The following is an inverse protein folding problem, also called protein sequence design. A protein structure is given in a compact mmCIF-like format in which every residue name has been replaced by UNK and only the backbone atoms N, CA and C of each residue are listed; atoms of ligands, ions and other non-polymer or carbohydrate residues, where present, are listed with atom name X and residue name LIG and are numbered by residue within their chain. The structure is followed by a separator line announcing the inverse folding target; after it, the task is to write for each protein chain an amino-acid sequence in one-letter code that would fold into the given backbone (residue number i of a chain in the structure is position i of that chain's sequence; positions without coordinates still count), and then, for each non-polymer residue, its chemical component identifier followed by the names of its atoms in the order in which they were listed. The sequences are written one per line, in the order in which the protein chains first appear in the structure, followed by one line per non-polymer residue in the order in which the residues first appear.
data_IF_636004927243
#
_entry.id   IF_636004927243
#
_cell.length_a   1.000
_cell.length_b   1.000
_cell.length_c   1.000
_cell.angle_alpha   90.00
_cell.angle_beta   90.00
_cell.angle_gamma   90.00
#
_symmetry.space_group_name_H-M   'P 1'
#
loop_
_entity.id
_entity.type
_entity.pdbx_description
1 polymer ?
#
# COMPACT_ATOMS: atom_id res chain seq x y z
N UNK A 1 -31.76 71.00 -3.68
CA UNK A 1 -31.84 69.69 -3.06
C UNK A 1 -31.75 69.78 -1.33
N UNK A 2 -32.31 70.30 -0.57
CA UNK A 2 -31.78 70.28 0.80
C UNK A 2 -31.59 69.29 1.41
N UNK A 3 -30.43 68.58 1.84
CA UNK A 3 -29.98 67.94 2.60
C UNK A 3 -30.12 67.99 3.90
N UNK A 4 -31.24 67.07 4.28
CA UNK A 4 -31.63 67.50 5.69
C UNK A 4 -30.83 65.90 6.59
N UNK A 5 -30.24 66.51 7.75
CA UNK A 5 -30.22 66.11 8.92
C UNK A 5 -29.82 64.26 9.53
N UNK A 6 -31.11 63.88 8.76
CA UNK A 6 -31.11 62.80 8.97
C UNK A 6 -30.54 61.72 7.88
N UNK A 7 -30.77 62.48 6.54
CA UNK A 7 -29.97 61.98 4.99
C UNK A 7 -28.68 61.83 5.62
N UNK A 8 -27.94 62.77 6.09
CA UNK A 8 -26.31 62.53 6.67
C UNK A 8 -25.99 61.54 7.03
N UNK A 9 -26.70 61.53 8.48
CA UNK A 9 -26.44 60.46 9.72
C UNK A 9 -26.83 59.11 8.75
N UNK A 10 -27.79 59.04 8.03
CA UNK A 10 -28.25 57.18 7.30
C UNK A 10 -27.04 57.23 6.29
N UNK A 11 -26.32 58.21 5.64
CA UNK A 11 -25.52 57.90 4.46
C UNK A 11 -24.28 57.64 5.53
N UNK A 12 -23.78 58.10 6.61
CA UNK A 12 -22.49 58.03 7.06
C UNK A 12 -22.46 56.72 8.34
N UNK A 13 -24.01 55.91 8.25
CA UNK A 13 -24.09 54.66 9.14
C UNK A 13 -23.60 53.72 8.35
N UNK A 14 -24.62 54.67 6.86
CA UNK A 14 -24.14 52.95 5.83
C UNK A 14 -22.66 53.34 5.42
N UNK A 15 -22.25 54.18 5.92
CA UNK A 15 -20.74 54.45 5.23
C UNK A 15 -19.92 53.06 6.13
N UNK A 16 -20.16 53.63 7.70
CA UNK A 16 -19.62 52.83 8.75
C UNK A 16 -19.71 51.44 8.89
N UNK A 17 -20.65 51.08 8.82
CA UNK A 17 -21.24 49.45 8.32
C UNK A 17 -20.16 48.68 7.44
N UNK A 18 -20.23 49.53 5.70
CA UNK A 18 -19.09 49.35 5.08
C UNK A 18 -18.42 48.97 5.54
N UNK A 19 -17.08 50.16 5.92
CA UNK A 19 -16.02 50.01 6.51
C UNK A 19 -15.79 48.53 7.56
N UNK A 20 -16.71 48.65 8.22
CA UNK A 20 -16.59 47.27 9.26
C UNK A 20 -16.78 46.16 8.72
N UNK A 21 -18.09 45.95 7.50
CA UNK A 21 -18.01 44.52 6.62
C UNK A 21 -16.59 44.22 5.75
N UNK A 22 -15.85 45.21 5.25
CA UNK A 22 -14.26 44.99 4.41
C UNK A 22 -13.32 44.64 5.84
N UNK A 23 -13.22 45.56 6.91
CA UNK A 23 -12.43 45.16 8.51
C UNK A 23 -12.81 43.80 8.34
N UNK A 24 -13.99 43.33 9.07
CA UNK A 24 -14.23 41.77 9.32
C UNK A 24 -13.82 41.00 7.91
N UNK A 25 -14.41 41.20 6.77
CA UNK A 25 -13.72 40.58 5.46
C UNK A 25 -12.35 40.02 5.20
N UNK A 26 -11.40 41.23 5.57
CA UNK A 26 -10.18 40.80 5.64
C UNK A 26 -9.85 39.96 6.79
N UNK A 27 -9.82 39.98 7.90
CA UNK A 27 -9.78 39.62 9.33
C UNK A 27 -10.39 38.59 9.29
N UNK A 28 -11.72 37.34 8.28
CA UNK A 28 -12.10 36.67 8.26
C UNK A 28 -11.10 35.35 7.29
N UNK A 29 -10.22 36.60 6.19
CA UNK A 29 -9.53 35.91 5.50
C UNK A 29 -7.90 35.51 6.12
N UNK A 30 -7.75 36.66 7.01
CA UNK A 30 -6.38 36.42 7.73
C UNK A 30 -6.72 35.02 8.56
N UNK A 31 -7.75 34.57 9.09
CA UNK A 31 -7.99 33.45 10.15
C UNK A 31 -8.08 32.30 9.50
N UNK A 32 -9.04 32.15 8.27
CA UNK A 32 -9.10 30.99 7.54
C UNK A 32 -7.64 30.87 6.56
N UNK A 33 -7.04 31.74 6.75
CA UNK A 33 -5.66 31.61 5.73
C UNK A 33 -5.53 31.83 3.77
N UNK A 34 -7.25 31.72 3.86
CA UNK A 34 -8.01 31.42 2.47
C UNK A 34 -8.21 32.91 2.22
N UNK A 35 -8.01 33.03 0.38
CA UNK A 35 -8.15 34.09 -0.37
C UNK A 35 -10.36 34.18 -0.49
N UNK A 36 -10.24 33.32 -0.25
CA UNK A 36 -12.35 33.41 -0.49
C UNK A 36 -12.58 32.40 0.66
N UNK A 37 -14.17 32.65 1.34
CA UNK A 37 -14.38 32.15 2.33
C UNK A 37 -15.54 31.04 1.81
N UNK A 38 -16.34 31.43 0.55
CA UNK A 38 -17.27 30.83 -0.08
C UNK A 38 -17.14 30.80 -1.22
N UNK A 39 -17.24 29.40 -1.93
CA UNK A 39 -17.47 29.58 -3.63
C UNK A 39 -17.77 30.87 -4.56
N UNK A 40 -19.20 31.05 -3.52
CA UNK A 40 -19.56 32.22 -4.38
C UNK A 40 -18.80 34.04 -4.48
N UNK A 41 -17.64 33.74 -3.80
CA UNK A 41 -16.85 35.14 -4.11
C UNK A 41 -15.91 35.19 -5.41
N UNK A 42 -15.12 33.56 -5.48
CA UNK A 42 -14.97 33.47 -6.48
C UNK A 42 -14.73 32.05 -7.41
N UNK A 43 -16.33 31.30 -8.21
CA UNK A 43 -16.33 30.39 -8.35
C UNK A 43 -15.61 29.45 -8.95
N UNK A 44 -14.67 30.29 -10.04
CA UNK A 44 -13.77 29.70 -11.38
C UNK A 44 -12.49 29.11 -10.40
N UNK A 45 -11.98 30.03 -8.86
CA UNK A 45 -11.00 29.18 -8.65
C UNK A 45 -11.62 28.74 -7.70
N UNK A 46 -12.95 28.32 -7.21
CA UNK A 46 -13.02 27.50 -6.19
C UNK A 46 -13.48 26.22 -7.47
N UNK A 47 -14.11 26.29 -8.19
CA UNK A 47 -13.86 25.05 -9.10
C UNK A 47 -12.81 23.87 -9.66
N UNK A 48 -11.45 24.60 -9.41
CA UNK A 48 -10.32 24.14 -9.67
C UNK A 48 -9.38 23.86 -8.17
N UNK A 49 -9.92 24.32 -7.53
CA UNK A 49 -9.44 23.99 -6.02
C UNK A 49 -10.15 22.99 -5.58
N UNK A 50 -11.57 22.72 -6.01
CA UNK A 50 -12.17 21.34 -5.26
C UNK A 50 -11.81 19.96 -6.55
N UNK A 51 -11.13 20.80 -7.62
CA UNK A 51 -10.97 19.49 -8.67
C UNK A 51 -9.06 19.00 -8.01
N UNK A 52 -8.37 20.03 -7.73
CA UNK A 52 -6.75 19.69 -6.86
C UNK A 52 -6.91 19.27 -5.62
N UNK A 53 -8.11 19.11 -4.84
CA UNK A 53 -7.91 18.85 -4.04
C UNK A 53 -9.30 16.88 -3.69
N UNK A 54 -9.65 16.72 -5.02
CA UNK A 54 -10.07 15.39 -5.21
C UNK A 54 -8.96 14.76 -5.67
N UNK A 55 -7.77 15.49 -6.41
CA UNK A 55 -6.90 14.73 -7.19
C UNK A 55 -5.52 15.12 -5.88
N UNK A 56 -5.32 15.38 -5.03
CA UNK A 56 -4.92 15.61 -3.51
C UNK A 56 -4.89 14.12 -2.49
N UNK A 57 -6.72 14.06 -2.79
CA UNK A 57 -7.40 12.69 -1.96
C UNK A 57 -6.98 11.41 -2.91
N UNK A 58 -7.09 11.83 -3.97
CA UNK A 58 -6.56 10.21 -4.77
C UNK A 58 -5.09 9.62 -4.72
N UNK A 59 -4.36 11.20 -4.69
CA UNK A 59 -3.32 10.66 -4.41
C UNK A 59 -2.11 9.95 -3.27
N UNK A 60 -3.27 10.51 -2.67
CA UNK A 60 -3.29 10.33 -0.85
C UNK A 60 -3.46 8.78 -0.33
N UNK A 61 -4.77 8.04 -1.05
CA UNK A 61 -5.33 7.11 -1.26
C UNK A 61 -4.15 6.01 -1.96
N UNK A 62 -3.12 6.42 -3.18
CA UNK A 62 -2.51 5.76 -3.81
C UNK A 62 -1.39 5.58 -3.35
N UNK A 63 -0.95 6.75 -2.26
CA UNK A 63 0.00 6.10 -1.62
C UNK A 63 0.11 5.84 -0.04
N UNK A 64 -0.97 5.48 0.26
CA UNK A 64 -1.56 4.09 1.30
C UNK A 64 -1.44 3.11 0.33
N UNK A 65 -2.25 2.54 -0.86
CA UNK A 65 -1.74 1.33 -1.06
C UNK A 65 -0.26 0.85 -1.03
N UNK A 66 0.60 2.20 -1.95
CA UNK A 66 2.11 1.74 -1.92
C UNK A 66 2.01 1.31 -0.42
N UNK A 67 2.35 1.77 0.22
CA UNK A 67 2.26 1.88 1.76
C UNK A 67 2.32 0.23 2.09
N UNK A 68 1.14 0.14 1.77
CA UNK A 68 0.19 -1.62 1.95
C UNK A 68 1.23 -2.20 1.60
N UNK A 69 1.05 -2.16 -0.05
CA UNK A 69 2.19 -3.59 -0.80
C UNK A 69 3.48 -3.65 -0.76
N UNK A 70 4.20 -2.02 -0.18
CA UNK A 70 5.51 -2.43 0.61
C UNK A 70 5.94 -2.88 1.89
N UNK A 71 4.80 -3.20 2.51
CA UNK A 71 4.78 -3.85 3.64
C UNK A 71 4.67 -5.73 2.92
N UNK A 72 4.06 -5.62 2.33
CA UNK A 72 3.59 -7.01 1.98
C UNK A 72 5.02 -7.59 0.77
N UNK A 73 5.28 -6.91 0.27
CA UNK A 73 6.48 -7.37 -0.87
C UNK A 73 8.15 -7.71 0.53
N UNK A 74 7.98 -6.62 1.33
CA UNK A 74 9.12 -6.75 2.32
C UNK A 74 8.76 -8.51 3.10
N UNK A 75 7.49 -8.37 3.45
CA UNK A 75 7.24 -9.68 4.25
C UNK A 75 7.25 -11.42 3.55
N UNK A 76 7.25 -11.02 2.39
CA UNK A 76 7.27 -11.90 1.41
C UNK A 76 8.97 -12.29 0.94
N UNK A 77 9.74 -10.73 0.38
CA UNK A 77 10.88 -10.82 0.50
C UNK A 77 11.77 -11.36 1.55
N UNK A 78 11.51 -11.42 3.48
CA UNK A 78 11.65 -11.82 4.23
C UNK A 78 11.55 -13.40 4.20
N UNK A 79 10.42 -13.80 4.18
CA UNK A 79 9.88 -15.58 3.88
C UNK A 79 10.79 -16.17 2.91
N UNK A 80 11.06 -15.64 1.39
CA UNK A 80 11.73 -16.37 0.72
C UNK A 80 13.09 -16.21 0.69
N UNK A 81 14.11 -15.18 1.88
CA UNK A 81 15.10 -15.13 2.07
C UNK A 81 15.73 -16.37 2.77
N UNK A 82 14.07 -16.80 4.00
CA UNK A 82 14.27 -17.56 5.18
C UNK A 82 14.16 -19.10 4.23
N UNK A 83 13.28 -18.85 3.08
CA UNK A 83 13.27 -20.58 2.51
C UNK A 83 14.50 -20.88 1.53
N UNK A 84 15.71 -19.93 1.43
CA UNK A 84 17.01 -19.74 1.00
C UNK A 84 17.59 -21.08 1.50
N UNK A 85 17.93 -19.79 2.99
CA UNK A 85 19.13 -20.52 3.65
C UNK A 85 18.22 -21.73 4.01
N UNK A 86 17.15 -22.24 4.52
CA UNK A 86 16.57 -23.49 5.12
C UNK A 86 16.95 -24.79 4.01
N UNK A 87 17.01 -24.35 2.22
CA UNK A 87 17.35 -25.03 1.34
C UNK A 87 18.92 -25.60 1.73
N UNK A 88 19.23 -24.11 1.47
CA UNK A 88 20.84 -24.31 1.78
C UNK A 88 21.22 -25.68 2.78
N UNK A 89 20.62 -25.66 3.93
CA UNK A 89 20.61 -26.24 4.97
C UNK A 89 20.01 -28.32 4.67
N UNK A 90 19.37 -28.04 4.30
CA UNK A 90 18.72 -29.13 3.28
C UNK A 90 19.52 -29.75 2.66
N UNK A 91 20.09 -28.86 1.83
CA UNK A 91 21.00 -29.78 0.55
C UNK A 91 22.44 -30.08 1.27
N UNK A 92 22.60 -29.55 2.14
CA UNK A 92 24.42 -29.96 3.36
C UNK A 92 23.60 -31.36 3.77
N UNK A 93 22.67 -31.30 4.48
CA UNK A 93 22.47 -32.66 5.73
C UNK A 93 22.17 -33.92 4.50
N UNK A 94 21.22 -33.49 3.47
CA UNK A 94 21.19 -34.38 2.72
C UNK A 94 22.37 -35.19 1.93
N UNK A 95 23.20 -33.93 1.52
CA UNK A 95 24.91 -34.18 0.63
C UNK A 95 25.64 -35.11 1.80
N UNK A 96 25.41 -34.96 3.10
CA UNK A 96 26.53 -35.37 4.17
C UNK A 96 25.97 -36.66 4.22
N UNK A 97 24.69 -37.07 4.06
CA UNK A 97 23.80 -38.69 4.22
C UNK A 97 23.81 -39.34 3.13
N UNK A 98 23.89 -38.63 1.92
CA UNK A 98 24.76 -39.94 0.02
C UNK A 98 25.98 -39.43 0.34
N UNK A 99 26.91 -38.88 1.17
CA UNK A 99 28.36 -39.44 0.96
C UNK A 99 29.08 -40.47 2.46
N UNK A 100 27.99 -40.55 3.75
CA UNK A 100 28.68 -41.30 5.17
C UNK A 100 28.30 -42.09 4.81
N UNK A 101 29.14 -42.97 5.30
CA UNK A 101 29.08 -44.05 6.07
C UNK A 101 28.51 -44.08 7.43
N UNK A 102 27.50 -43.97 7.60
CA UNK A 102 26.62 -43.75 9.21
C UNK A 102 26.02 -44.80 9.42
N UNK A 103 25.68 -44.61 10.69
CA UNK A 103 24.76 -45.95 11.33
C UNK A 103 23.38 -45.64 10.52
N UNK A 104 22.46 -46.70 10.62
CA UNK A 104 20.28 -46.40 10.32
C UNK A 104 20.34 -45.75 11.18
N UNK A 105 20.97 -44.99 12.68
CA UNK A 105 20.65 -44.16 13.56
C UNK A 105 20.89 -43.07 13.45
N UNK A 106 21.49 -42.37 13.08
CA UNK A 106 22.27 -41.52 12.63
C UNK A 106 21.72 -41.27 11.15
N UNK A 107 21.22 -42.11 10.35
CA UNK A 107 20.55 -41.95 9.04
C UNK A 107 18.91 -41.38 9.17
N UNK A 108 18.28 -42.00 10.61
CA UNK A 108 16.80 -41.70 11.11
C UNK A 108 16.97 -40.11 11.52
N UNK A 109 17.88 -39.62 12.42
CA UNK A 109 17.62 -38.47 12.50
C UNK A 109 18.29 -37.36 12.09
N UNK A 110 19.12 -37.54 10.34
CA UNK A 110 19.43 -36.87 9.91
C UNK A 110 17.60 -36.45 9.10
N UNK A 111 17.25 -37.37 8.36
CA UNK A 111 15.89 -37.49 7.65
C UNK A 111 14.95 -36.76 8.64
N UNK A 112 14.58 -36.87 9.80
CA UNK A 112 13.79 -36.35 10.67
C UNK A 112 14.01 -35.44 11.22
N UNK A 113 15.17 -34.53 10.74
CA UNK A 113 16.05 -33.52 10.94
C UNK A 113 15.36 -32.48 9.65
N UNK A 114 15.61 -33.09 8.49
CA UNK A 114 14.89 -32.86 7.24
C UNK A 114 13.69 -32.89 6.94
N UNK A 115 13.12 -33.43 7.69
CA UNK A 115 11.37 -33.55 7.68
C UNK A 115 10.70 -32.08 8.46
N UNK A 116 11.62 -31.62 9.69
CA UNK A 116 11.22 -30.69 10.20
C UNK A 116 11.69 -29.35 9.75
N UNK A 117 12.97 -29.20 8.63
CA UNK A 117 12.78 -28.09 7.76
C UNK A 117 11.74 -28.08 7.00
N UNK A 118 10.72 -29.54 6.83
CA UNK A 118 10.01 -29.24 5.38
C UNK A 118 8.86 -28.64 6.14
N UNK A 119 8.44 -28.91 7.52
CA UNK A 119 7.35 -27.94 8.32
C UNK A 119 7.64 -26.75 8.70
N UNK A 120 8.86 -26.13 8.78
CA UNK A 120 9.12 -24.77 8.86
C UNK A 120 8.71 -24.01 7.04
N UNK A 121 9.29 -24.71 6.01
CA UNK A 121 9.07 -24.26 5.09
C UNK A 121 7.72 -23.70 4.88
N UNK A 122 6.86 -25.01 4.75
CA UNK A 122 5.51 -24.72 5.14
C UNK A 122 4.85 -23.84 6.31
N UNK A 123 5.41 -23.35 7.41
CA UNK A 123 5.04 -22.39 8.43
C UNK A 123 5.47 -21.34 8.04
N UNK A 124 6.72 -20.92 6.76
CA UNK A 124 7.01 -19.72 6.44
C UNK A 124 5.96 -19.48 5.09
N UNK A 125 5.58 -20.25 4.77
CA UNK A 125 4.70 -19.86 3.15
C UNK A 125 2.63 -19.49 3.81
N UNK A 126 2.89 -20.03 5.04
CA UNK A 126 1.67 -19.70 5.55
C UNK A 126 1.26 -18.89 6.58
N UNK A 127 2.62 -17.86 6.76
CA UNK A 127 2.79 -16.75 7.57
C UNK A 127 1.71 -15.60 7.03
N UNK A 128 1.06 -15.04 8.01
CA UNK A 128 0.75 -13.70 7.79
C UNK A 128 1.19 -12.55 7.37
N UNK A 129 0.91 -11.84 6.60
CA UNK A 129 1.76 -10.47 6.33
C UNK A 129 0.64 -9.39 5.93
N UNK A 130 0.44 -8.36 6.85
CA UNK A 130 -0.51 -7.55 6.58
C UNK A 130 -1.81 -7.89 6.74
N UNK A 131 -2.03 -9.18 8.04
CA UNK A 131 -3.19 -9.69 8.01
C UNK A 131 -4.21 -10.04 6.73
N UNK A 132 -3.20 -11.01 5.86
CA UNK A 132 -3.20 -11.60 4.83
C UNK A 132 -2.60 -12.52 4.78
N UNK A 133 -2.54 -14.20 3.94
CA UNK A 133 -2.00 -15.06 3.50
C UNK A 133 -1.38 -14.95 2.12
N UNK A 134 -0.41 -14.38 1.69
CA UNK A 134 -0.05 -13.68 0.59
C UNK A 134 0.52 -14.71 -0.02
N UNK A 135 0.69 -16.02 0.08
CA UNK A 135 1.39 -16.98 -1.09
C UNK A 135 0.13 -18.14 -1.76
N UNK A 136 -1.35 -17.56 -0.92
CA UNK A 136 -2.55 -18.38 -1.27
C UNK A 136 -3.30 -17.48 -2.82
N UNK A 137 -2.75 -16.83 -3.32
CA UNK A 137 -3.26 -16.35 -4.24
C UNK A 137 -4.56 -15.02 -3.07
N UNK A 138 -5.81 -15.45 -4.18
CA UNK A 138 -7.45 -14.62 -3.31
C UNK A 138 -7.81 -15.50 -2.09
N UNK A 139 -6.90 -16.68 -1.57
CA UNK A 139 -7.39 -17.48 -0.33
C UNK A 139 -6.94 -16.64 0.61
N UNK A 140 -7.87 -16.24 1.47
CA UNK A 140 -7.51 -15.67 3.07
C UNK A 140 -7.85 -16.64 3.74
N UNK A 141 -9.03 -17.29 4.05
CA UNK A 141 -9.74 -18.07 5.14
C UNK A 141 -9.35 -19.27 6.00
N UNK A 142 -8.14 -20.60 4.82
CA UNK A 142 -7.34 -21.49 5.08
C UNK A 142 -5.96 -21.52 5.27
N UNK A 143 -5.76 -22.47 6.00
CA UNK A 143 -4.15 -22.80 5.55
C UNK A 143 -3.82 -23.36 4.40
N UNK A 144 -2.86 -22.49 3.19
CA UNK A 144 -2.27 -22.32 2.18
C UNK A 144 -1.75 -24.08 2.00
N UNK A 145 -0.84 -24.08 2.33
CA UNK A 145 0.01 -25.52 2.90
C UNK A 145 -0.07 -26.18 3.74
N UNK A 146 -0.09 -27.43 3.36
CA UNK A 146 -0.66 -28.65 4.77
C UNK A 146 0.07 -29.80 3.92
N UNK A 147 0.55 -30.20 4.82
CA UNK A 147 1.10 -31.49 4.93
C UNK A 147 -0.02 -32.59 5.57
N UNK A 148 -0.05 -33.58 4.72
CA UNK A 148 -0.80 -34.94 4.87
C UNK A 148 -0.66 -35.86 4.75
N UNK A 149 -1.43 -37.12 5.27
CA UNK A 149 -0.57 -38.35 5.65
C UNK A 149 -1.21 -39.28 4.90
N UNK A 150 -1.00 -39.58 3.64
CA UNK A 150 -2.15 -40.12 2.79
C UNK A 150 -1.66 -40.99 2.31
N UNK A 151 -2.13 -42.71 2.85
CA UNK A 151 -1.73 -44.07 2.49
C UNK A 151 0.00 -44.34 3.41
N UNK A 152 0.50 -43.60 3.89
CA UNK A 152 1.64 -43.49 4.88
C UNK A 152 2.65 -42.70 4.38
N UNK A 153 2.33 -42.00 3.19
CA UNK A 153 2.92 -41.18 2.30
C UNK A 153 2.75 -39.74 2.80
N UNK A 154 4.17 -39.00 3.30
CA UNK A 154 3.43 -37.34 3.22
C UNK A 154 3.75 -36.52 2.44
N UNK A 155 2.30 -36.30 1.82
CA UNK A 155 2.19 -35.71 0.60
C UNK A 155 1.33 -34.00 0.96
N UNK A 156 1.78 -33.28 -0.07
CA UNK A 156 1.81 -31.76 0.21
C UNK A 156 0.26 -31.15 -0.56
N UNK A 157 -0.34 -30.61 0.19
CA UNK A 157 -1.29 -29.79 -0.70
C UNK A 157 -1.66 -28.06 -0.62
N UNK A 158 -1.62 -27.94 -1.69
CA UNK A 158 -1.73 -26.66 -2.11
C UNK A 158 -3.63 -26.11 -1.95
N UNK A 159 -3.83 -25.12 -1.26
CA UNK A 159 -5.40 -24.91 -0.95
C UNK A 159 -6.14 -26.22 -1.34
N UNK A 160 -6.00 -27.36 -0.55
CA UNK A 160 -6.56 -28.28 -0.09
C UNK A 160 -6.56 -28.83 -1.45
N UNK A 161 -5.89 -28.73 -2.49
CA UNK A 161 -5.66 -29.52 -3.58
C UNK A 161 -4.14 -30.73 -3.38
N UNK A 162 -4.08 -31.73 -3.77
CA UNK A 162 -2.69 -31.77 -3.70
C UNK A 162 -1.50 -31.34 -4.75
N UNK A 163 -0.61 -31.14 -4.73
CA UNK A 163 0.19 -30.25 -5.16
C UNK A 163 1.21 -30.99 -6.36
N UNK A 164 0.52 -32.33 -6.54
CA UNK A 164 1.54 -32.69 -7.59
C UNK A 164 0.13 -33.68 -8.82
N UNK A 165 -1.29 -33.41 -8.20
CA UNK A 165 -2.36 -33.36 -9.27
C UNK A 165 -2.37 -32.59 -10.21
N UNK A 166 -2.01 -31.44 -10.37
CA UNK A 166 -2.18 -30.06 -11.24
C UNK A 166 -0.75 -29.64 -12.17
N UNK A 167 -0.35 -29.60 -13.10
CA UNK A 167 0.67 -29.34 -13.31
C UNK A 167 0.95 -27.83 -13.76
N UNK A 168 -0.05 -27.05 -14.50
CA UNK A 168 -0.19 -25.69 -14.34
C UNK A 168 -0.35 -24.88 -12.92
N UNK A 169 0.48 -24.34 -12.55
CA UNK A 169 -0.14 -23.64 -11.38
C UNK A 169 -1.08 -22.53 -10.95
N UNK A 170 -1.60 -22.15 -12.84
CA UNK A 170 -2.70 -20.97 -12.50
C UNK A 170 -4.04 -21.84 -12.64
N UNK A 171 -4.12 -23.23 -12.58
CA UNK A 171 -5.50 -23.73 -12.44
C UNK A 171 -5.95 -24.29 -11.16
N UNK A 172 -4.94 -24.19 -9.78
CA UNK A 172 -4.84 -24.65 -8.62
C UNK A 172 -6.26 -23.67 -7.89
N UNK A 173 -7.31 -23.47 -7.26
CA UNK A 173 -8.14 -22.92 -6.42
C UNK A 173 -7.89 -22.04 -6.47
N UNK A 174 -7.94 -20.72 -6.40
CA UNK A 174 -7.76 -19.15 -5.31
C UNK A 174 -6.75 -18.45 -6.28
N UNK A 175 -5.58 -19.47 -7.04
CA UNK A 175 -4.54 -18.89 -7.57
C UNK A 175 -4.45 -17.55 -8.55
N UNK A 176 -5.84 -17.15 -8.57
CA UNK A 176 -5.35 -15.42 -9.37
C UNK A 176 -5.04 -14.90 -7.57
N UNK A 177 -4.26 -13.50 -8.48
CA UNK A 177 -3.86 -12.35 -7.46
C UNK A 177 -4.86 -11.65 -7.45
N UNK A 178 -4.23 -10.79 -5.78
CA UNK A 178 -5.10 -9.68 -6.18
C UNK A 178 -4.71 -8.58 -6.03
N UNK A 179 -5.10 -7.71 -6.91
CA UNK A 179 -4.43 -6.20 -7.47
C UNK A 179 -4.96 -4.76 -6.39
N UNK A 180 -3.65 -4.37 -6.28
CA UNK A 180 -4.25 -2.68 -5.99
C UNK A 180 -4.11 -1.47 -6.49
N UNK A 181 -4.56 -0.67 -6.79
CA UNK A 181 -4.32 0.55 -7.62
C UNK A 181 -3.36 1.39 -7.20
N UNK A 182 -2.43 1.77 -8.10
CA UNK A 182 -1.09 2.18 -7.20
C UNK A 182 -1.51 3.89 -8.53
N UNK A 183 -2.36 4.14 -9.06
CA UNK A 183 -2.55 5.63 -9.66
C UNK A 183 -1.80 5.81 -11.40
N UNK A 184 -1.79 4.78 -11.69
CA UNK A 184 -1.12 4.42 -12.64
C UNK A 184 -2.14 3.89 -14.25
N UNK A 185 -3.33 3.76 -13.31
CA UNK A 185 -4.62 3.48 -14.30
C UNK A 185 -5.19 1.99 -14.24
N UNK A 186 -5.44 1.91 -13.33
CA UNK A 186 -5.88 0.34 -13.21
C UNK A 186 -7.01 -0.22 -14.63
N UNK A 187 -6.82 -1.16 -15.26
CA UNK A 187 -7.61 -1.34 -16.66
C UNK A 187 -8.35 -2.70 -15.84
N UNK A 188 -9.20 -2.86 -16.24
CA UNK A 188 -10.16 -3.87 -15.86
C UNK A 188 -10.98 -4.34 -16.83
N UNK A 189 -10.76 -5.50 -17.54
CA UNK A 189 -11.35 -6.44 -18.95
C UNK A 189 -12.79 -6.53 -18.62
N UNK A 190 -13.63 -5.82 -19.45
CA UNK A 190 -15.04 -5.74 -19.33
C UNK A 190 -15.37 -7.11 -20.20
N UNK A 191 -15.12 -8.11 -20.42
CA UNK A 191 -14.89 -9.34 -20.85
C UNK A 191 -15.16 -10.45 -20.14
N UNK A 192 -14.03 -10.25 -18.84
CA UNK A 192 -13.74 -11.68 -18.00
C UNK A 192 -13.75 -11.19 -16.50
N UNK A 193 -14.19 -9.45 -16.74
CA UNK A 193 -13.77 -8.76 -14.93
C UNK A 193 -12.82 -8.75 -14.34
N UNK A 194 -11.62 -9.10 -15.09
CA UNK A 194 -10.31 -9.53 -14.55
C UNK A 194 -9.24 -7.84 -14.51
N UNK A 195 -7.98 -7.66 -13.95
CA UNK A 195 -7.82 -6.95 -13.76
C UNK A 195 -6.48 -7.03 -14.83
N UNK A 196 -5.99 -6.03 -15.44
CA UNK A 196 -4.90 -6.15 -16.74
C UNK A 196 -3.26 -6.20 -15.48
N UNK A 197 -2.67 -7.21 -15.60
CA UNK A 197 -1.42 -7.18 -14.43
C UNK A 197 -0.78 -6.27 -14.57
N UNK A 198 -0.72 -5.65 -15.68
CA UNK A 198 0.50 -4.29 -16.11
C UNK A 198 -0.06 -3.09 -15.89
N UNK A 199 -1.64 -3.44 -15.51
CA UNK A 199 -1.95 -1.61 -14.89
C UNK A 199 -2.10 -1.74 -13.07
N UNK A 200 -2.09 -2.68 -12.66
CA UNK A 200 -2.16 -2.31 -11.09
C UNK A 200 -0.90 -3.51 -10.50
N UNK A 201 -0.80 -3.13 -9.36
CA UNK A 201 0.47 -4.12 -8.32
C UNK A 201 -0.36 -5.39 -7.99
N UNK A 202 0.09 -6.62 -8.41
CA UNK A 202 0.03 -7.56 -7.30
C UNK A 202 0.34 -7.64 -6.04
N UNK A 203 -0.86 -8.33 -4.87
CA UNK A 203 -0.84 -8.10 -3.78
C UNK A 203 -0.75 -8.81 -2.99
N UNK A 204 -0.84 -10.23 -3.58
CA UNK A 204 -1.05 -11.45 -3.37
C UNK A 204 -0.35 -12.38 -4.42
N UNK A 205 0.69 -13.39 -4.21
CA UNK A 205 1.17 -14.23 -5.13
C UNK A 205 0.77 -15.75 -5.17
N UNK A 206 0.84 -16.10 -6.40
CA UNK A 206 0.68 -18.05 -6.39
C UNK A 206 2.09 -18.54 -6.16
N UNK A 207 1.65 -19.36 -4.42
CA UNK A 207 2.78 -20.21 -3.85
C UNK A 207 2.75 -21.54 -4.73
N UNK A 208 2.18 -21.81 -5.38
CA UNK A 208 2.39 -23.16 -6.29
C UNK A 208 2.92 -22.73 -7.36
N UNK A 209 3.28 -21.27 -7.97
CA UNK A 209 4.13 -21.09 -8.98
C UNK A 209 5.40 -20.81 -8.48
N UNK A 210 5.59 -20.39 -7.64
CA UNK A 210 6.91 -20.07 -6.51
C UNK A 210 7.74 -21.61 -6.00
N UNK A 211 6.74 -22.48 -5.17
CA UNK A 211 7.49 -23.84 -4.89
C UNK A 211 7.23 -24.97 -5.74
N UNK A 212 6.74 -24.63 -6.64
CA UNK A 212 6.72 -25.47 -7.77
C UNK A 212 5.43 -26.67 -7.87
N UNK A 213 4.87 -26.91 -8.45
CA UNK A 213 3.88 -28.26 -8.46
C UNK A 213 4.04 -29.11 -9.91
N UNK A 214 3.28 -29.96 -9.83
CA UNK A 214 2.99 -31.84 -11.06
C UNK A 214 4.12 -32.20 -10.34
N UNK A 215 4.24 -32.90 -11.54
CA UNK A 215 5.52 -34.46 -11.64
C UNK A 215 6.41 -33.57 -12.74
N UNK A 216 7.69 -34.40 -12.90
CA UNK A 216 8.27 -34.15 -13.66
C UNK A 216 8.59 -35.85 -14.34
N UNK A 217 9.22 -35.99 -15.90
CA UNK A 217 9.17 -37.15 -16.56
C UNK A 217 9.59 -38.29 -15.32
N UNK A 218 9.98 -38.24 -14.94
CA UNK A 218 10.49 -39.41 -13.80
C UNK A 218 9.06 -40.00 -12.68
N UNK A 219 8.10 -39.05 -12.50
CA UNK A 219 7.05 -39.74 -12.19
C UNK A 219 7.40 -38.79 -10.46
N UNK A 220 8.40 -37.97 -10.11
CA UNK A 220 9.02 -37.56 -9.07
C UNK A 220 7.84 -36.38 -8.36
N UNK A 221 7.65 -35.70 -7.57
CA UNK A 221 7.25 -34.05 -7.62
C UNK A 221 8.27 -33.39 -8.15
N UNK A 222 7.71 -31.80 -8.64
CA UNK A 222 8.88 -30.84 -8.46
C UNK A 222 8.38 -29.31 -7.79
N UNK A 223 7.38 -29.78 -6.65
CA UNK A 223 7.57 -29.28 -5.75
C UNK A 223 8.18 -29.22 -4.71
N UNK A 224 8.77 -28.12 -4.04
CA UNK A 224 9.95 -27.96 -3.11
C UNK A 224 10.02 -28.36 -1.32
N UNK A 225 8.76 -28.31 -1.11
CA UNK A 225 8.51 -29.35 -0.02
C UNK A 225 8.43 -30.89 0.16
N UNK A 226 7.61 -31.25 -1.16
CA UNK A 226 7.46 -32.26 -1.43
C UNK A 226 8.88 -33.27 -1.60
N UNK A 227 9.90 -32.72 -2.52
CA UNK A 227 10.91 -33.35 -2.81
C UNK A 227 11.97 -33.14 -1.66
N UNK A 228 11.61 -32.47 -1.06
CA UNK A 228 12.23 -32.12 0.74
C UNK A 228 11.83 -33.43 1.54
N UNK A 229 10.39 -33.56 1.72
CA UNK A 229 9.90 -35.02 2.21
C UNK A 229 10.46 -36.08 1.35
N UNK A 230 10.61 -36.23 0.02
CA UNK A 230 10.53 -37.22 -0.30
C UNK A 230 12.43 -37.60 -0.55
N UNK A 231 13.83 -36.49 0.04
CA UNK A 231 14.60 -36.71 0.22
C UNK A 231 14.92 -37.35 1.75
N UNK A 232 14.12 -36.89 2.66
CA UNK A 232 14.06 -37.41 4.01
C UNK A 232 13.74 -39.15 3.75
N UNK A 233 12.86 -38.73 3.28
CA UNK A 233 12.63 -40.59 3.32
C UNK A 233 13.72 -41.59 1.98
N UNK A 234 14.54 -40.97 1.54
CA UNK A 234 15.43 -41.52 0.80
C UNK A 234 16.72 -41.76 1.54
N UNK A 235 16.97 -40.79 2.78
CA UNK A 235 18.21 -40.87 3.82
C UNK A 235 17.57 -42.08 4.71
N UNK A 236 15.98 -41.92 5.22
CA UNK A 236 15.98 -43.41 5.85
C UNK A 236 15.48 -44.49 5.69
N UNK A 237 16.06 -44.61 4.17
CA UNK A 237 15.61 -45.38 3.65
C UNK A 237 17.55 -46.25 3.44
N UNK A 238 18.25 -45.07 3.48
CA UNK A 238 20.08 -45.44 3.21
C UNK A 238 19.69 -45.30 1.45
N UNK A 239 19.40 -45.14 0.83
CA UNK A 239 19.12 -45.33 -0.72
C UNK A 239 20.25 -43.61 -0.83
N UNK A 240 21.37 -43.86 -1.02
CA UNK A 240 21.99 -42.85 -1.28
C UNK A 240 22.23 -42.41 -2.83
N UNK A 241 21.53 -43.11 -3.79
CA UNK A 241 21.43 -43.18 -4.79
C UNK A 241 20.41 -41.85 -5.38
N UNK A 242 19.07 -42.27 -4.71
CA UNK A 242 18.12 -41.36 -4.77
C UNK A 242 18.06 -39.51 -4.01
N UNK A 243 19.07 -40.21 -2.61
CA UNK A 243 19.46 -38.91 -2.06
C UNK A 243 20.27 -38.06 -2.59
N UNK A 244 21.07 -38.39 -3.70
CA UNK A 244 22.01 -37.49 -4.52
C UNK A 244 21.08 -36.78 -5.70
N UNK A 245 20.18 -37.78 -6.28
CA UNK A 245 19.10 -37.13 -7.21
C UNK A 245 18.36 -36.18 -7.17
N UNK A 246 18.00 -36.46 -5.63
CA UNK A 246 16.96 -34.95 -4.87
C UNK A 246 17.74 -34.27 -4.62
N UNK A 247 19.31 -34.28 -4.34
CA UNK A 247 19.97 -32.44 -4.21
C UNK A 247 20.12 -32.47 -5.47
N UNK A 248 20.27 -32.70 -6.76
CA UNK A 248 19.92 -31.36 -7.91
C UNK A 248 18.86 -31.17 -8.18
N UNK A 249 17.14 -32.41 -7.59
CA UNK A 249 16.54 -31.40 -7.58
C UNK A 249 16.04 -30.28 -6.74
N UNK A 250 16.52 -30.34 -5.50
CA UNK A 250 16.34 -29.32 -4.60
C UNK A 250 17.43 -28.23 -4.89
N UNK A 251 18.17 -28.28 -5.74
CA UNK A 251 18.67 -27.60 -6.40
C UNK A 251 18.38 -26.55 -7.59
N UNK A 252 17.78 -27.03 -8.47
CA UNK A 252 16.57 -26.78 -9.25
C UNK A 252 15.41 -26.03 -8.86
N UNK A 253 14.45 -26.57 -7.38
CA UNK A 253 13.86 -25.74 -7.06
C UNK A 253 14.19 -24.98 -6.11
N UNK A 254 15.38 -24.95 -5.50
CA UNK A 254 15.90 -23.67 -5.31
C UNK A 254 16.30 -22.03 -5.88
N UNK A 255 16.83 -22.94 -7.08
CA UNK A 255 16.75 -21.60 -8.68
C UNK A 255 15.48 -21.20 -8.59
N UNK A 256 14.26 -21.90 -8.85
CA UNK A 256 13.09 -21.37 -8.98
C UNK A 256 12.75 -19.88 -7.78
N UNK A 257 13.00 -20.47 -6.80
CA UNK A 257 12.69 -19.90 -5.63
C UNK A 257 13.71 -18.68 -5.73
N UNK A 258 14.49 -18.73 -5.99
CA UNK A 258 16.12 -16.87 -6.14
C UNK A 258 15.06 -16.39 -7.06
N UNK A 259 14.62 -16.80 -8.65
CA UNK A 259 13.76 -16.21 -9.42
C UNK A 259 12.81 -15.55 -8.96
N UNK A 260 12.04 -15.69 -7.87
CA UNK A 260 10.71 -15.61 -7.62
C UNK A 260 11.14 -14.48 -6.41
N UNK A 261 12.28 -14.37 -5.50
CA UNK A 261 12.87 -13.41 -4.61
C UNK A 261 13.49 -12.47 -5.84
N UNK A 262 14.18 -12.64 -6.78
CA UNK A 262 14.56 -11.39 -7.55
C UNK A 262 13.36 -10.35 -8.13
N UNK A 263 12.17 -11.41 -8.59
CA UNK A 263 11.12 -10.38 -8.97
C UNK A 263 10.58 -10.06 -8.15
N UNK A 264 10.52 -10.49 -6.79
CA UNK A 264 10.00 -9.55 -5.95
C UNK A 264 11.03 -8.28 -5.50
N UNK A 265 12.37 -8.51 -5.31
CA UNK A 265 13.01 -6.61 -5.08
C UNK A 265 12.84 -6.29 -7.24
N UNK A 266 12.41 -6.58 -7.93
CA UNK A 266 12.32 -5.49 -9.05
C UNK A 266 11.20 -5.04 -8.99
N UNK A 267 9.87 -5.61 -7.77
CA UNK A 267 8.80 -4.96 -7.80
C UNK A 267 8.69 -4.19 -6.45
N UNK A 268 9.78 -4.45 -5.63
CA UNK A 268 10.44 -3.41 -4.16
C UNK A 268 10.94 -1.73 -5.17
N UNK A 269 11.58 -1.71 -5.77
CA UNK A 269 12.41 -0.81 -6.86
C UNK A 269 11.30 -0.22 -7.75
N UNK A 270 10.54 -0.99 -8.10
CA UNK A 270 9.22 -0.52 -8.61
C UNK A 270 7.79 0.45 -8.00
N UNK A 271 8.03 -0.17 -6.68
CA UNK A 271 7.13 0.41 -5.69
C UNK A 271 7.99 1.49 -5.05
N UNK A 272 9.03 1.79 -5.07
CA UNK A 272 10.07 2.60 -4.46
C UNK A 272 10.15 4.07 -5.37
N UNK A 273 10.19 3.64 -6.66
CA UNK A 273 9.77 4.59 -8.05
C UNK A 273 8.54 5.60 -8.06
N UNK A 274 7.50 5.02 -7.87
CA UNK A 274 6.06 5.04 -7.93
C UNK A 274 5.14 6.27 -6.52
N UNK A 275 6.18 5.54 -5.12
CA UNK A 275 6.28 6.26 -4.18
C UNK A 275 6.74 7.60 -4.40
N UNK A 276 7.78 7.98 -4.91
CA UNK A 276 8.71 9.02 -4.71
C UNK A 276 7.37 9.83 -6.17
N UNK A 277 7.76 9.22 -7.07
CA UNK A 277 6.49 9.90 -8.32
C UNK A 277 5.58 10.79 -7.06
N UNK A 278 4.62 9.61 -6.43
CA UNK A 278 3.29 10.19 -6.58
C UNK A 278 3.53 11.65 -5.42
N UNK A 279 4.69 11.14 -4.80
CA UNK A 279 5.57 12.22 -3.56
C UNK A 279 5.34 13.76 -3.65
N UNK A 280 5.97 13.37 -5.44
CA UNK A 280 6.48 14.39 -6.14
C UNK A 280 4.91 15.20 -6.66
N UNK A 281 4.39 14.86 -6.93
CA UNK A 281 3.59 14.83 -7.44
C UNK A 281 2.48 15.67 -6.69
N UNK A 282 2.58 15.17 -5.31
CA UNK A 282 1.15 15.42 -3.96
C UNK A 282 1.74 16.99 -3.85
N UNK A 283 3.34 17.17 -3.60
CA UNK A 283 3.68 18.19 -3.40
C UNK A 283 3.34 19.85 -4.32
N UNK A 284 2.95 19.16 -5.91
CA UNK A 284 2.52 20.17 -7.16
C UNK A 284 1.10 20.44 -6.66
N UNK A 285 0.59 19.19 -6.15
CA UNK A 285 -0.81 19.64 -5.84
C UNK A 285 -0.93 20.62 -4.70
N UNK A 286 -0.52 19.82 -3.81
CA UNK A 286 -0.52 21.05 -2.55
C UNK A 286 0.38 22.72 -2.73
N UNK A 287 0.96 22.58 -3.75
CA UNK A 287 1.26 24.00 -4.35
C UNK A 287 0.71 24.64 -4.74
N UNK A 288 0.11 23.71 -5.74
CA UNK A 288 -1.59 24.42 -6.61
C UNK A 288 -2.91 24.72 -6.00
N UNK A 289 -2.91 24.05 -5.33
CA UNK A 289 -3.75 24.48 -3.73
C UNK A 289 -3.87 25.51 -3.25
N UNK A 290 -2.37 25.60 -2.60
CA UNK A 290 -1.97 27.20 -1.83
C UNK A 290 -2.35 28.20 -3.12
N UNK A 291 -1.50 27.85 -4.33
CA UNK A 291 -1.86 29.25 -5.22
C UNK A 291 -3.25 29.34 -5.12
N UNK A 292 -4.09 28.34 -5.61
CA UNK A 292 -5.88 28.82 -5.77
C UNK A 292 -6.91 29.37 -4.49
N UNK A 293 -6.19 28.83 -3.62
CA UNK A 293 -7.03 28.88 -2.29
C UNK A 293 -6.05 29.96 -1.10
N UNK A 294 -4.91 29.80 -0.89
CA UNK A 294 -3.91 30.89 -0.17
C UNK A 294 -3.98 32.15 -0.38
N UNK A 295 -3.87 32.69 0.96
CA UNK A 295 -3.94 34.34 0.96
C UNK A 295 -2.42 34.81 1.17
N UNK A 296 -2.37 35.30 0.60
CA UNK A 296 -0.94 36.17 0.91
C UNK A 296 -1.06 37.10 2.16
N UNK A 297 -0.66 36.43 3.22
CA UNK A 297 -0.82 37.09 4.88
C UNK A 297 0.01 38.46 4.66
N UNK A 298 1.16 38.58 4.48
CA UNK A 298 1.76 39.99 4.48
C UNK A 298 1.01 40.98 3.89
N UNK A 299 -0.12 40.83 2.78
CA UNK A 299 -0.45 41.87 1.84
C UNK A 299 -1.54 42.21 3.03
N UNK A 300 -2.29 40.87 3.30
CA UNK A 300 -4.12 40.91 3.78
C UNK A 300 -3.59 41.11 5.32
N UNK A 301 -2.95 41.11 5.80
CA UNK A 301 -2.74 42.16 7.20
C UNK A 301 -2.02 43.50 7.35
N UNK A 302 -1.40 43.73 6.03
CA UNK A 302 -1.16 44.93 6.01
C UNK A 302 -2.71 46.42 5.38
N UNK A 303 -3.29 45.09 4.73
CA UNK A 303 -5.05 45.53 4.32
C UNK A 303 -5.55 45.65 5.50
N UNK A 304 -5.60 44.67 6.36
CA UNK A 304 -6.64 44.94 7.41
C UNK A 304 -6.15 45.72 8.61
N UNK A 305 -4.48 46.05 8.79
CA UNK A 305 -4.81 47.63 9.91
C UNK A 305 -4.78 48.58 9.05
N UNK A 306 -5.09 48.97 7.31
CA UNK A 306 -5.48 49.72 7.09
C UNK A 306 -6.31 49.95 7.23
N UNK A 307 -7.43 49.04 6.97
CA UNK A 307 -9.01 48.85 7.22
C UNK A 307 -9.25 48.99 8.90
N UNK A 308 -8.66 48.60 9.65
CA UNK A 308 -8.69 49.20 11.02
C UNK A 308 -8.63 50.64 11.16
N UNK A 309 -7.32 51.00 10.77
CA UNK A 309 -7.25 52.79 10.78
C UNK A 309 -8.22 53.39 9.97
N UNK A 310 -9.11 53.05 8.68
CA UNK A 310 -10.08 53.67 8.27
C UNK A 310 -11.25 53.66 8.99
N UNK A 311 -11.29 52.16 9.61
CA UNK A 311 -12.45 52.51 10.45
C UNK A 311 -12.56 53.03 12.23
N UNK A 312 -11.29 53.25 12.85
CA UNK A 312 -10.92 53.92 13.98
C UNK A 312 -11.29 55.65 13.25
N UNK A 313 -10.94 55.76 12.41
CA UNK A 313 -11.16 57.45 12.04
C UNK A 313 -12.40 57.95 11.58
N UNK A 314 -13.02 57.04 10.82
CA UNK A 314 -14.78 56.73 10.81
C UNK A 314 -15.49 56.90 11.89
N UNK A 315 -14.77 56.50 13.13
CA UNK A 315 -15.58 56.32 14.54
C UNK A 315 -15.11 57.62 15.16
N UNK A 316 -13.90 58.06 15.32
CA UNK A 316 -13.91 59.76 15.45
C UNK A 316 -14.32 61.00 14.77
N UNK A 317 -14.68 60.52 13.37
CA UNK A 317 -15.95 61.61 12.17
C UNK A 317 -16.98 61.89 13.26
N UNK A 318 -17.58 60.11 13.26
CA UNK A 318 -18.86 60.35 14.30
C UNK A 318 -18.98 61.31 14.93
N UNK A 319 -18.01 61.76 15.78
CA UNK A 319 -18.79 62.91 17.42
C UNK A 319 -18.58 63.72 16.43
N UNK A 320 -18.15 64.11 15.20
CA UNK A 320 -18.44 65.55 14.88
C UNK A 320 -19.84 65.56 13.87
N UNK A 321 -19.78 65.04 13.37
CA UNK A 321 -21.24 64.71 12.16
C UNK A 321 -22.35 64.32 13.33
N UNK A 322 -21.93 63.75 14.05
CA UNK A 322 -23.65 63.41 15.10
C UNK A 322 -23.27 64.38 16.25
N UNK A 323 -24.52 65.58 16.45
CA UNK A 323 -24.51 66.60 17.48
C UNK A 323 -24.98 66.03 18.47
N UNK A 324 -24.27 66.61 19.54
CA UNK A 324 -24.41 65.87 20.79
C UNK A 324 -26.21 65.97 21.47
N UNK A 325 -26.75 66.83 20.74
CA UNK A 325 -28.09 66.85 21.19
C UNK A 325 -28.85 65.97 21.37
N UNK A 326 -28.79 64.77 20.30
CA UNK A 326 -28.91 63.56 20.70
C UNK A 326 -29.09 62.24 21.78
N UNK A 327 -27.76 62.51 22.17
CA UNK A 327 -27.30 62.12 23.47
C UNK A 327 -27.99 62.25 25.14
N UNK A 328 -28.44 64.06 25.03
CA UNK A 328 -29.02 64.68 25.85
C UNK A 328 -30.88 64.63 26.11
N UNK A 329 -31.20 63.66 25.07
CA UNK A 329 -32.88 63.37 25.20
C UNK A 329 -33.28 61.91 25.62
N UNK A 330 -32.23 61.07 25.66
CA UNK A 330 -32.45 59.79 26.24
C UNK A 330 -31.62 59.73 27.92
N UNK A 331 -31.11 60.67 28.53
CA UNK A 331 -30.67 60.34 30.24
C UNK A 331 -31.81 60.64 30.74
#
# INVERSE_FOLDING_TARGET
MRITQSMTNRRYMSQLNAALERKNASERKINSTKRYNRASEDPISAAKALRTRKAISNTNDYLGNLETAEQIYNGADSVLMNVNDILDNIIEKVTYAANGTQHDEDEEILAQTVETFADEIVRLFNTDIAERRIFGGVNNDTTVFKIENVGGKKTITYNGVDINSIDDPDKFPYSESSFTDIGTGMVIDPATGRVDPQSALPVTFNGAKITGCGKDDEGDSKNIIQITLDAAQAVREGDKIKAMDYIDKLRAAQTSVSVAHADIGNKQEYIEYNTNRLTNNMETLLEQQNNLEGTDMGAETTNWKTLEAIYNVSLQLASSVIPMSIFQFIS
#
